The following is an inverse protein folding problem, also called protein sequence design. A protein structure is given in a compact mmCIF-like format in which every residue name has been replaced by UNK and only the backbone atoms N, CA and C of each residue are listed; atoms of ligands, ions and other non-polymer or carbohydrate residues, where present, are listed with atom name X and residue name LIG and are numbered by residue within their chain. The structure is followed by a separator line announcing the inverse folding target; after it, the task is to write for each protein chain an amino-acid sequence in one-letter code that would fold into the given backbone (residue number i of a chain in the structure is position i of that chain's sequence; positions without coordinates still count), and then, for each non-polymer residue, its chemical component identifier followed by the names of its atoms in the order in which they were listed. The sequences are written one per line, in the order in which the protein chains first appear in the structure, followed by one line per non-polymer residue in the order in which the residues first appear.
data_IF_519450232796
#
_entry.id   IF_519450232796
#
_cell.length_a   1.000
_cell.length_b   1.000
_cell.length_c   1.000
_cell.angle_alpha   90.00
_cell.angle_beta   90.00
_cell.angle_gamma   90.00
#
_symmetry.space_group_name_H-M   'P 1'
#
loop_
_entity.id
_entity.type
_entity.pdbx_description
1 polymer ?
#
# COMPACT_ATOMS: atom_id res chain seq x y z
N UNK A 1 -1.23 -29.76 37.84
CA UNK A 1 -0.31 -29.79 37.11
C UNK A 1 -0.65 -29.17 35.85
N UNK A 2 -0.84 -28.32 35.14
CA UNK A 2 -1.58 -27.75 33.96
C UNK A 2 -0.54 -27.00 33.07
N UNK A 3 -0.22 -27.85 31.65
CA UNK A 3 -0.15 -27.85 30.65
C UNK A 3 0.08 -26.73 29.91
N UNK A 4 0.79 -25.69 28.89
CA UNK A 4 0.02 -25.35 27.91
C UNK A 4 0.00 -24.11 27.34
N UNK A 5 0.98 -23.14 27.19
CA UNK A 5 0.13 -21.86 26.98
C UNK A 5 1.96 -21.01 26.12
N UNK A 6 2.24 -21.60 24.76
CA UNK A 6 3.54 -21.69 24.42
C UNK A 6 2.86 -21.52 22.32
N UNK A 7 1.72 -20.96 22.23
CA UNK A 7 1.42 -20.45 21.32
C UNK A 7 1.83 -19.26 20.54
N UNK A 8 3.03 -19.10 20.05
CA UNK A 8 3.68 -18.14 19.50
C UNK A 8 2.85 -17.43 18.35
N UNK A 9 1.89 -16.75 18.53
CA UNK A 9 1.40 -16.26 16.86
C UNK A 9 2.84 -15.24 16.23
N UNK A 10 2.83 -16.02 14.91
CA UNK A 10 3.90 -15.18 13.71
C UNK A 10 3.10 -13.88 13.69
N UNK A 11 2.89 -12.81 13.88
CA UNK A 11 2.66 -11.60 13.42
C UNK A 11 3.89 -10.85 12.61
N UNK A 12 3.60 -10.91 11.31
CA UNK A 12 4.71 -10.39 10.43
C UNK A 12 4.24 -8.80 10.53
N UNK A 13 5.49 -8.53 11.18
CA UNK A 13 5.53 -7.68 11.21
C UNK A 13 6.21 -6.56 9.77
N UNK A 14 5.33 -5.70 8.92
CA UNK A 14 6.60 -5.24 7.93
C UNK A 14 7.50 -4.64 8.65
N UNK A 15 9.43 -4.79 8.17
CA UNK A 15 10.44 -4.25 8.46
C UNK A 15 10.35 -2.89 8.27
N UNK A 16 10.75 -2.03 8.62
CA UNK A 16 11.51 -0.76 8.53
C UNK A 16 12.22 -0.49 7.18
N UNK A 17 12.91 -1.22 7.15
CA UNK A 17 13.90 -1.63 5.26
C UNK A 17 13.28 -1.55 4.48
N UNK A 18 12.12 -2.78 4.38
CA UNK A 18 10.82 -2.78 3.86
C UNK A 18 10.20 -1.82 2.99
N UNK A 19 9.42 -1.10 4.06
CA UNK A 19 8.96 0.48 4.04
C UNK A 19 9.91 1.81 3.21
N UNK A 20 11.04 1.25 3.61
CA UNK A 20 12.05 2.26 3.13
C UNK A 20 12.65 2.02 1.75
N UNK A 21 12.62 1.12 1.21
CA UNK A 21 12.92 0.42 0.23
C UNK A 21 11.70 0.70 -0.93
N UNK A 22 10.32 0.91 -0.62
CA UNK A 22 9.34 1.65 -1.51
C UNK A 22 9.57 3.01 -1.64
N UNK A 23 9.51 3.82 -0.31
CA UNK A 23 9.77 5.19 -0.13
C UNK A 23 10.41 5.31 -1.44
N UNK A 24 11.89 4.44 -1.39
CA UNK A 24 13.11 4.91 -2.43
C UNK A 24 12.26 4.59 -3.34
N UNK A 25 11.79 3.81 -4.21
CA UNK A 25 11.61 3.81 -5.22
C UNK A 25 10.53 4.94 -5.75
N UNK A 26 9.54 4.97 -5.13
CA UNK A 26 8.46 5.94 -5.33
C UNK A 26 9.34 7.35 -5.44
N UNK A 27 9.82 7.78 -4.32
CA UNK A 27 10.61 8.80 -4.81
C UNK A 27 11.45 9.10 -6.15
N UNK A 28 12.02 8.02 -6.20
CA UNK A 28 13.32 8.10 -7.58
C UNK A 28 12.00 8.19 -8.76
N UNK A 29 10.88 7.43 -8.74
CA UNK A 29 10.33 7.61 -9.88
C UNK A 29 9.39 9.41 -10.12
N UNK A 30 8.95 10.25 -9.15
CA UNK A 30 8.49 10.85 -8.47
C UNK A 30 9.77 12.26 -8.64
N UNK A 31 10.47 12.25 -9.21
CA UNK A 31 11.11 13.90 -9.06
C UNK A 31 10.43 14.80 -9.25
N UNK A 32 10.90 16.28 -8.70
CA UNK A 32 9.67 17.69 -8.73
C UNK A 32 10.06 17.95 -10.61
N UNK A 33 11.31 17.63 -10.90
CA UNK A 33 11.22 18.22 -12.71
C UNK A 33 10.22 17.01 -13.77
N UNK A 34 10.50 16.05 -13.35
CA UNK A 34 10.19 15.21 -14.26
C UNK A 34 9.34 15.77 -15.27
N UNK A 35 10.00 15.11 -16.91
CA UNK A 35 9.55 15.40 -17.88
C UNK A 35 8.80 14.11 -18.55
N UNK A 36 8.62 12.88 -17.77
CA UNK A 36 7.97 12.11 -17.72
C UNK A 36 6.57 12.02 -18.40
N UNK A 37 5.89 10.99 -19.01
CA UNK A 37 4.38 10.74 -19.37
C UNK A 37 3.99 10.32 -17.71
N UNK A 38 2.80 11.62 -17.54
CA UNK A 38 2.30 10.87 -16.33
C UNK A 38 1.48 9.56 -16.20
N UNK A 39 0.73 9.10 -17.49
CA UNK A 39 0.68 7.99 -17.44
C UNK A 39 1.17 6.83 -16.83
N UNK A 40 2.27 6.85 -17.93
CA UNK A 40 3.72 5.76 -17.45
C UNK A 40 4.28 5.76 -16.20
N UNK A 41 3.94 6.60 -15.82
CA UNK A 41 4.64 6.94 -14.43
C UNK A 41 3.34 6.47 -13.26
N UNK A 42 2.15 6.67 -13.48
CA UNK A 42 0.99 6.07 -12.59
C UNK A 42 0.95 4.63 -13.09
N UNK A 43 1.62 4.37 -14.23
CA UNK A 43 1.52 2.59 -14.46
C UNK A 43 2.47 2.42 -13.05
N UNK A 44 3.47 3.03 -13.34
CA UNK A 44 4.84 1.87 -12.91
C UNK A 44 3.92 2.17 -11.04
N UNK A 45 4.05 3.34 -10.34
CA UNK A 45 3.87 3.41 -9.55
C UNK A 45 2.88 2.26 -8.87
N UNK A 46 1.84 2.39 -9.34
CA UNK A 46 0.61 1.27 -9.05
C UNK A 46 1.30 -0.33 -9.18
N UNK A 47 1.77 -0.51 -10.16
CA UNK A 47 2.59 -1.80 -10.46
C UNK A 47 3.68 -2.16 -9.04
N UNK A 48 4.45 -1.29 -9.06
CA UNK A 48 5.45 -1.37 -7.41
C UNK A 48 4.66 -1.31 -6.05
N UNK A 49 3.40 -0.68 -6.02
CA UNK A 49 2.59 -0.43 -5.02
C UNK A 49 1.98 -1.57 -4.48
N UNK A 50 1.45 -2.13 -5.64
CA UNK A 50 0.44 -3.04 -5.46
C UNK A 50 1.29 -4.53 -5.33
N UNK A 51 1.90 -4.97 -5.95
CA UNK A 51 2.92 -5.98 -5.79
C UNK A 51 3.10 -5.72 -4.94
N UNK A 52 3.88 -4.61 -4.28
CA UNK A 52 4.59 -4.89 -2.67
C UNK A 52 3.40 -5.18 -1.65
N UNK A 53 1.83 -4.82 -1.79
CA UNK A 53 0.99 -4.88 -0.78
C UNK A 53 -0.11 -6.11 -0.87
N UNK A 54 0.45 -6.73 -2.11
CA UNK A 54 0.29 -8.69 -2.45
C UNK A 54 1.22 -9.01 -1.63
N UNK A 55 2.68 -8.97 -1.56
CA UNK A 55 3.31 -9.62 -0.76
C UNK A 55 3.26 -9.43 0.63
N UNK A 56 2.82 -8.04 1.38
CA UNK A 56 2.54 -8.05 2.44
C UNK A 56 1.15 -8.67 2.95
N UNK A 57 0.17 -9.09 2.36
CA UNK A 57 -0.86 -8.98 2.58
C UNK A 57 -1.93 -9.81 3.45
N UNK A 58 -0.87 -11.24 4.13
CA UNK A 58 -0.65 -11.62 5.42
C UNK A 58 -0.19 -10.87 6.59
N UNK A 59 0.59 -9.71 6.10
CA UNK A 59 1.41 -8.81 7.29
C UNK A 59 0.23 -7.79 7.94
N UNK A 60 0.41 -7.73 9.14
CA UNK A 60 -0.32 -6.92 10.10
C UNK A 60 0.15 -5.29 9.39
N UNK A 61 -0.42 -4.76 8.47
CA UNK A 61 0.17 -3.71 7.49
C UNK A 61 -0.65 -2.88 7.22
N UNK A 62 -1.88 -2.81 7.23
CA UNK A 62 -2.93 -1.59 6.99
C UNK A 62 -2.61 -0.50 7.47
N UNK A 63 -1.84 0.10 8.80
CA UNK A 63 -1.44 1.64 8.88
C UNK A 63 -0.28 1.83 7.95
N UNK A 64 0.77 0.90 7.40
CA UNK A 64 1.83 0.88 6.74
C UNK A 64 1.38 1.08 5.23
N UNK A 65 -0.25 0.82 5.04
CA UNK A 65 -0.25 0.75 3.36
C UNK A 65 -1.28 2.48 3.05
N UNK A 66 -1.65 2.46 3.96
CA UNK A 66 -1.91 3.70 4.92
C UNK A 66 -1.45 5.09 4.45
N UNK A 67 0.10 4.91 5.18
CA UNK A 67 0.80 6.06 5.26
C UNK A 67 1.56 5.80 4.04
N UNK A 68 2.24 4.52 3.21
CA UNK A 68 2.49 4.71 1.65
C UNK A 68 1.90 5.06 1.12
N UNK A 69 0.25 4.84 0.84
CA UNK A 69 -1.17 6.34 0.06
C UNK A 69 -1.07 7.34 0.00
N UNK A 70 -0.77 8.01 1.61
CA UNK A 70 -0.15 9.24 1.75
C UNK A 70 0.98 9.68 1.84
N UNK A 71 1.54 9.34 1.39
CA UNK A 71 2.71 9.63 1.18
C UNK A 71 3.08 9.64 -0.23
N UNK A 72 2.82 8.40 -1.22
CA UNK A 72 2.54 8.50 -2.80
C UNK A 72 1.42 9.42 -3.21
N UNK A 73 0.48 10.01 -2.65
CA UNK A 73 -0.72 11.12 -2.67
C UNK A 73 0.43 12.50 -2.38
N UNK A 74 0.92 12.69 -1.47
CA UNK A 74 1.50 13.78 -1.18
C UNK A 74 2.62 14.17 -2.62
N UNK A 75 3.64 13.35 -2.79
CA UNK A 75 4.62 13.26 -3.82
C UNK A 75 4.39 13.42 -5.11
N UNK A 76 3.15 12.90 -5.88
CA UNK A 76 2.33 13.33 -6.93
C UNK A 76 2.10 14.52 -7.15
N UNK A 77 0.69 14.90 -6.02
CA UNK A 77 0.53 16.08 -6.38
C UNK A 77 1.56 17.24 -6.10
N UNK A 78 2.53 17.14 -5.24
CA UNK A 78 3.44 17.89 -4.97
C UNK A 78 4.52 18.54 -6.83
N UNK A 79 4.67 17.05 -7.19
CA UNK A 79 5.24 16.69 -8.78
C UNK A 79 4.54 17.90 -9.53
N UNK A 80 3.10 17.89 -9.30
CA UNK A 80 2.69 18.36 -10.54
C UNK A 80 2.25 19.55 -9.89
N UNK A 81 2.42 20.29 -8.76
CA UNK A 81 2.18 21.57 -8.38
C UNK A 81 3.24 22.29 -8.94
N UNK A 82 4.62 21.70 -8.95
CA UNK A 82 5.99 22.19 -9.66
C UNK A 82 5.81 21.96 -11.02
N UNK A 83 5.59 21.04 -11.55
CA UNK A 83 5.49 20.83 -13.30
C UNK A 83 4.90 21.80 -13.65
N UNK A 84 3.46 22.02 -13.65
CA UNK A 84 2.59 22.98 -13.95
C UNK A 84 2.29 24.29 -13.46
N UNK A 85 3.25 24.42 -12.39
CA UNK A 85 3.10 25.89 -11.69
C UNK A 85 1.19 26.27 -11.49
N UNK A 86 1.19 25.41 -10.66
CA UNK A 86 -0.23 25.17 -10.05
C UNK A 86 -0.41 25.96 -8.57
N UNK A 87 -1.48 27.09 -8.22
CA UNK A 87 -1.31 27.12 -6.67
C UNK A 87 -2.10 25.79 -6.29
N UNK A 88 -2.40 26.17 -4.70
CA UNK A 88 -3.54 24.98 -4.47
C UNK A 88 -4.91 25.00 -4.75
N UNK A 89 -5.23 26.08 -5.16
CA UNK A 89 -6.49 26.41 -5.65
C UNK A 89 -6.89 25.80 -6.67
N UNK A 90 -5.92 25.74 -7.51
CA UNK A 90 -5.97 24.66 -9.00
C UNK A 90 -5.96 23.73 -8.50
N UNK A 91 -5.45 23.24 -7.83
CA UNK A 91 -5.35 21.48 -7.11
C UNK A 91 -6.45 21.09 -6.96
N UNK A 92 -7.27 21.88 -5.78
CA UNK A 92 -8.63 21.98 -5.30
C UNK A 92 -9.52 22.05 -6.41
N UNK A 93 -9.76 22.73 -7.35
CA UNK A 93 -10.68 22.70 -8.30
C UNK A 93 -10.62 21.38 -9.52
N UNK A 94 -9.24 21.11 -9.63
CA UNK A 94 -9.22 19.90 -10.57
C UNK A 94 -9.35 18.37 -9.51
N UNK A 95 -8.73 18.58 -8.69
CA UNK A 95 -9.01 17.21 -7.95
C UNK A 95 -9.62 17.35 -6.37
N UNK A 96 -10.73 18.08 -6.43
CA UNK A 96 -11.99 18.46 -5.23
C UNK A 96 -13.25 18.35 -5.53
N UNK A 97 -14.43 17.46 -5.72
CA UNK A 97 -15.35 17.54 -6.04
C UNK A 97 -16.72 18.56 -5.47
N UNK A 98 -17.51 18.89 -5.40
CA UNK A 98 -18.18 20.19 -5.01
C UNK A 98 -18.72 19.29 -3.62
N UNK A 99 -18.86 18.15 -3.58
CA UNK A 99 -18.99 17.52 -2.35
C UNK A 99 -18.52 17.23 -1.15
N UNK A 100 -16.57 18.22 -2.06
CA UNK A 100 -15.51 17.54 -0.83
C UNK A 100 -14.82 16.35 -1.33
N UNK A 101 -15.20 15.62 -2.01
CA UNK A 101 -14.28 14.00 -2.49
C UNK A 101 -13.06 14.76 -2.85
N UNK A 102 -12.15 13.85 -2.85
CA UNK A 102 -11.14 13.93 -3.62
C UNK A 102 -11.33 12.96 -4.95
N UNK A 103 -11.19 13.60 -6.44
CA UNK A 103 -11.04 12.86 -7.06
C UNK A 103 -9.67 11.87 -7.08
N UNK A 104 -9.64 10.51 -7.82
CA UNK A 104 -8.16 10.44 -8.01
C UNK A 104 -7.41 11.13 -8.96
N UNK A 105 -5.81 10.77 -9.16
CA UNK A 105 -5.31 11.59 -10.34
C UNK A 105 -5.15 10.11 -11.14
N UNK A 106 -5.47 11.19 -12.37
CA UNK A 106 -5.79 9.99 -13.79
C UNK A 106 -5.04 11.04 -14.88
N UNK A 107 -4.16 9.99 -15.71
CA UNK A 107 -3.40 10.64 -16.88
C UNK A 107 -3.62 9.36 -17.67
N UNK A 108 -3.93 9.59 -18.93
CA UNK A 108 -4.10 8.48 -20.38
C UNK A 108 -4.62 7.31 -20.04
N UNK A 109 -5.97 7.54 -19.50
CA UNK A 109 -7.00 6.86 -19.39
C UNK A 109 -6.39 5.67 -17.99
N UNK A 110 -5.27 5.88 -17.37
CA UNK A 110 -4.49 5.03 -15.89
C UNK A 110 -5.12 6.08 -14.70
N UNK A 111 -5.76 5.13 -13.76
CA UNK A 111 -5.79 5.72 -12.49
C UNK A 111 -4.68 5.34 -11.41
N UNK A 112 -3.79 6.53 -10.63
CA UNK A 112 -3.20 5.89 -9.19
C UNK A 112 -4.09 5.89 -8.17
N UNK A 113 -3.81 3.99 -7.90
CA UNK A 113 -4.64 3.11 -7.22
C UNK A 113 -4.32 3.24 -5.71
N UNK A 114 -5.20 3.48 -4.64
CA UNK A 114 -4.87 3.15 -3.24
C UNK A 114 -4.42 1.92 -3.23
N UNK A 115 -3.39 1.74 -2.18
CA UNK A 115 -2.78 0.53 -2.10
C UNK A 115 -3.46 -0.10 -1.36
N UNK A 116 -4.31 0.48 -0.11
CA UNK A 116 -4.91 -0.32 0.82
C UNK A 116 -6.22 -0.81 1.02
N UNK A 117 -6.98 -0.58 -0.58
CA UNK A 117 -8.10 -1.04 -0.60
C UNK A 117 -7.81 -2.53 -1.07
N UNK A 118 -6.40 -3.26 -0.93
CA UNK A 118 -6.52 -4.43 -1.43
C UNK A 118 -6.60 -5.11 -0.19
N UNK A 119 -7.68 -6.29 0.08
CA UNK A 119 -8.37 -7.17 1.41
C UNK A 119 -6.59 -7.51 1.81
N UNK A 120 -6.54 -7.27 3.20
CA UNK A 120 -6.16 -7.82 3.78
C UNK A 120 -6.30 -9.12 4.33
N UNK A 121 -5.65 -10.31 4.06
CA UNK A 121 -6.38 -11.57 4.75
C UNK A 121 -5.38 -12.25 6.10
N UNK A 122 -6.02 -11.86 6.80
CA UNK A 122 -5.37 -12.01 8.05
C UNK A 122 -5.01 -13.98 8.00
N UNK A 123 -4.50 -13.92 8.43
CA UNK A 123 -4.39 -15.67 8.88
C UNK A 123 -5.41 -15.95 9.78
N UNK A 124 -6.80 -17.04 9.44
CA UNK A 124 -7.43 -17.39 10.32
C UNK A 124 -7.01 -19.14 10.28
N UNK A 125 -6.40 -18.54 12.08
CA UNK A 125 -6.13 -19.95 13.03
C UNK A 125 -7.29 -20.91 12.70
N UNK A 126 -6.59 -22.18 12.42
CA UNK A 126 -7.22 -23.44 11.78
C UNK A 126 -7.22 -24.18 12.79
N UNK A 127 -6.62 -24.28 13.65
CA UNK A 127 -7.02 -25.16 15.08
C UNK A 127 -6.19 -26.58 14.31
N UNK A 128 -6.73 -27.45 15.77
CA UNK A 128 -6.38 -28.84 15.42
C UNK A 128 -6.97 -29.40 14.30
N UNK A 129 -7.83 -28.55 13.84
CA UNK A 129 -9.17 -28.97 12.52
C UNK A 129 -8.51 -29.64 11.07
N UNK A 130 -6.78 -29.39 10.81
CA UNK A 130 -6.35 -30.79 10.30
C UNK A 130 -5.76 -31.36 11.07
N UNK A 131 -5.87 -32.84 10.71
CA UNK A 131 -5.20 -34.31 10.89
C UNK A 131 -4.02 -33.44 11.04
N UNK A 132 -3.37 -33.68 12.23
CA UNK A 132 -1.49 -33.95 12.57
C UNK A 132 -1.67 -35.31 12.49
N UNK A 133 -0.99 -35.63 11.09
CA UNK A 133 -0.26 -37.01 10.95
C UNK A 133 0.51 -37.93 11.89
N UNK A 134 1.31 -36.99 12.89
CA UNK A 134 2.15 -36.99 14.15
C UNK A 134 1.27 -37.11 15.59
N UNK A 135 0.12 -37.25 15.66
CA UNK A 135 -0.26 -37.05 16.93
C UNK A 135 -0.71 -39.03 16.51
N UNK A 136 -0.69 -39.61 17.40
CA UNK A 136 -1.22 -41.16 17.39
C UNK A 136 -2.72 -41.02 18.12
N UNK A 137 -3.57 -41.73 17.60
CA UNK A 137 -4.68 -41.67 18.02
C UNK A 137 -4.55 -42.64 19.93
N UNK A 138 -5.10 -42.06 20.60
CA UNK A 138 -5.34 -42.73 22.03
C UNK A 138 -6.11 -43.63 21.59
N UNK A 139 -5.86 -44.62 21.94
CA UNK A 139 -6.79 -46.10 22.51
C UNK A 139 -7.22 -45.98 23.67
#
# INVERSE_FOLDING_TARGET
MARGWSQWYLYTFVSHAAIRSVHAKVRALTPRTSQHDLAKLLRRINQITHGWAAYFQHAVAQRTFDSLDHFTWCRLIRMLTVRHRWKWRDIRRRYVMPNGQWQPITAGGIEWNRTAAIAITRHRYRGNTISNPWVPGTT
#
